data_IF_709049790918
#
_entry.id   IF_709049790918
#
_cell.length_a   1.000
_cell.length_b   1.000
_cell.length_c   1.000
_cell.angle_alpha   90.00
_cell.angle_beta   90.00
_cell.angle_gamma   90.00
#
_symmetry.space_group_name_H-M   'P 1'
#
loop_
_entity.id
_entity.type
_entity.pdbx_description
1 polymer ?
#
# COMPACT_ATOMS: atom_id res chain seq x y z
N UNK A 1 -20.67 -26.78 11.72
CA UNK A 1 -20.43 -26.82 10.12
C UNK A 1 -20.58 -27.82 8.96
N UNK A 2 -21.37 -27.23 7.69
CA UNK A 2 -21.54 -28.14 6.84
C UNK A 2 -20.26 -29.02 6.47
N UNK A 3 -20.83 -30.35 6.14
CA UNK A 3 -19.69 -31.34 5.69
C UNK A 3 -18.41 -30.63 4.15
N UNK A 4 -19.19 -29.78 3.18
CA UNK A 4 -18.80 -29.01 2.02
C UNK A 4 -18.16 -28.68 2.58
N UNK A 5 -18.13 -27.49 3.08
CA UNK A 5 -17.34 -26.29 3.81
C UNK A 5 -16.29 -26.77 4.41
N UNK A 6 -15.96 -28.00 5.36
CA UNK A 6 -14.78 -28.72 5.58
C UNK A 6 -14.14 -29.68 4.55
N UNK A 7 -15.29 -29.87 3.63
CA UNK A 7 -14.28 -30.52 2.21
C UNK A 7 -13.34 -28.83 1.84
N UNK A 8 -14.35 -28.07 1.69
CA UNK A 8 -13.41 -26.83 0.84
C UNK A 8 -12.33 -26.24 1.82
N UNK A 9 -12.79 -26.11 3.01
CA UNK A 9 -11.19 -25.91 3.87
C UNK A 9 -9.94 -26.81 3.71
N UNK A 10 -10.70 -28.06 3.89
CA UNK A 10 -9.26 -29.02 3.94
C UNK A 10 -8.64 -29.03 1.95
N UNK A 11 -9.00 -29.02 1.35
CA UNK A 11 -8.36 -28.70 0.13
C UNK A 11 -8.24 -27.33 -0.37
N UNK A 12 -8.39 -26.74 0.62
CA UNK A 12 -7.14 -25.06 0.84
C UNK A 12 -6.41 -25.63 2.19
N UNK A 13 -5.98 -26.68 2.50
CA UNK A 13 -4.94 -26.91 3.12
C UNK A 13 -5.29 -26.57 4.60
N UNK A 14 -6.58 -26.01 5.06
CA UNK A 14 -6.93 -25.09 6.32
C UNK A 14 -7.78 -25.76 7.19
N UNK A 15 -7.19 -25.13 7.95
CA UNK A 15 -8.28 -25.88 9.68
C UNK A 15 -9.04 -24.50 10.20
N UNK A 16 -10.01 -24.84 10.94
CA UNK A 16 -10.51 -24.44 11.27
C UNK A 16 -10.32 -24.41 13.22
N UNK A 17 -9.20 -23.56 13.74
CA UNK A 17 -8.83 -23.72 15.01
C UNK A 17 -9.81 -23.39 16.17
N UNK A 18 -10.50 -22.31 16.11
CA UNK A 18 -11.63 -22.22 17.06
C UNK A 18 -12.23 -20.97 16.46
N UNK A 19 -13.54 -21.17 17.41
CA UNK A 19 -14.64 -20.14 16.81
C UNK A 19 -14.93 -19.21 18.06
N UNK A 20 -15.41 -18.13 18.64
CA UNK A 20 -16.34 -17.62 19.34
C UNK A 20 -17.56 -16.62 18.89
N UNK A 21 -18.20 -16.43 19.70
CA UNK A 21 -19.19 -15.22 19.70
C UNK A 21 -19.26 -14.22 19.93
N UNK A 22 -18.38 -13.15 19.72
CA UNK A 22 -17.98 -11.92 20.67
C UNK A 22 -19.26 -10.73 20.19
N UNK A 23 -19.32 -10.10 21.24
CA UNK A 23 -21.10 -8.73 21.32
C UNK A 23 -20.14 -7.44 21.83
N UNK A 24 -20.44 -6.45 22.05
CA UNK A 24 -20.37 -5.37 22.67
C UNK A 24 -18.59 -5.02 22.80
N UNK A 25 -17.93 -5.59 23.48
CA UNK A 25 -16.66 -5.59 23.72
C UNK A 25 -15.58 -6.58 22.83
N UNK A 26 -14.55 -6.32 22.73
CA UNK A 26 -13.13 -7.46 22.17
C UNK A 26 -12.05 -6.95 22.51
N UNK A 27 -11.14 -8.00 23.50
CA UNK A 27 -9.77 -7.56 23.67
C UNK A 27 -8.84 -8.73 22.32
N UNK A 28 -8.52 -7.71 21.81
CA UNK A 28 -7.34 -8.52 20.45
C UNK A 28 -6.13 -9.47 21.40
N UNK A 29 -5.88 -10.74 20.65
CA UNK A 29 -4.26 -11.08 21.10
C UNK A 29 -3.05 -10.22 21.97
N UNK A 30 -3.21 -8.96 20.80
CA UNK A 30 -2.35 -8.51 21.02
C UNK A 30 -2.42 -6.91 22.03
N UNK A 31 -3.09 -7.28 22.93
CA UNK A 31 -3.69 -6.62 24.23
C UNK A 31 -4.85 -5.50 23.99
N UNK A 32 -4.78 -4.80 22.28
CA UNK A 32 -6.07 -4.01 22.35
C UNK A 32 -7.25 -4.02 22.40
N UNK A 33 -7.34 -2.78 22.92
CA UNK A 33 -9.35 -3.49 23.24
C UNK A 33 -9.74 -2.67 22.57
N UNK A 34 -11.54 -3.40 21.78
CA UNK A 34 -12.29 -2.96 21.29
C UNK A 34 -13.55 -2.96 21.76
N UNK A 35 -14.35 -1.65 21.89
CA UNK A 35 -15.71 -1.44 22.23
C UNK A 35 -16.86 -1.31 21.23
N UNK A 36 -18.18 -1.46 21.22
CA UNK A 36 -19.19 -0.86 20.55
C UNK A 36 -19.15 -1.56 19.23
N UNK A 37 -19.17 -2.81 19.79
CA UNK A 37 -19.01 -3.99 18.40
C UNK A 37 -20.23 -4.83 18.19
N UNK A 38 -20.87 -4.89 17.19
CA UNK A 38 -22.18 -5.89 16.81
C UNK A 38 -21.64 -7.55 17.61
N UNK A 39 -22.72 -7.91 17.48
CA UNK A 39 -22.75 -9.64 17.52
C UNK A 39 -21.98 -9.98 16.36
N UNK A 40 -20.89 -10.94 16.66
CA UNK A 40 -19.92 -11.32 15.27
C UNK A 40 -19.74 -12.83 15.54
N UNK A 41 -19.83 -14.02 14.80
CA UNK A 41 -18.71 -15.23 14.93
C UNK A 41 -17.34 -14.55 14.12
N UNK A 42 -16.71 -14.85 15.55
CA UNK A 42 -15.16 -14.50 15.21
C UNK A 42 -14.43 -16.07 15.29
N UNK A 43 -14.07 -16.49 13.30
CA UNK A 43 -13.75 -17.73 13.62
C UNK A 43 -11.74 -17.84 12.99
N UNK A 44 -11.35 -18.39 14.04
CA UNK A 44 -9.63 -18.37 13.99
C UNK A 44 -9.26 -19.45 12.78
N UNK A 45 -8.35 -19.47 11.81
CA UNK A 45 -8.37 -20.00 10.91
C UNK A 45 -6.65 -20.30 10.67
N UNK A 46 -6.14 -21.86 10.10
CA UNK A 46 -4.30 -22.02 10.41
C UNK A 46 -4.37 -22.46 8.82
N UNK A 47 -3.72 -22.35 7.59
CA UNK A 47 -3.53 -23.41 6.65
C UNK A 47 -1.67 -23.40 6.75
N UNK A 48 -1.40 -24.57 6.24
CA UNK A 48 -0.50 -25.23 6.36
C UNK A 48 -0.16 -25.80 4.92
N UNK A 49 0.02 -25.00 3.53
CA UNK A 49 0.41 -25.09 2.93
C UNK A 49 1.72 -26.35 2.16
N UNK A 50 2.28 -25.85 2.94
CA UNK A 50 3.80 -26.24 2.77
C UNK A 50 4.33 -26.72 4.47
N UNK A 51 5.42 -27.41 4.05
CA UNK A 51 6.09 -27.82 5.57
C UNK A 51 6.64 -26.43 6.39
N UNK A 52 7.06 -25.77 5.75
CA UNK A 52 7.66 -24.22 6.21
C UNK A 52 6.19 -23.54 6.43
N UNK A 53 5.45 -23.58 5.83
CA UNK A 53 4.18 -22.49 5.93
C UNK A 53 3.31 -22.97 7.11
N UNK A 54 3.01 -21.59 7.94
CA UNK A 54 2.45 -21.57 9.07
C UNK A 54 1.46 -19.77 8.91
N UNK A 55 0.14 -20.15 7.91
CA UNK A 55 -0.74 -19.11 7.90
C UNK A 55 -1.51 -18.65 8.76
N UNK A 56 -1.84 -17.68 9.63
CA UNK A 56 -3.13 -17.12 10.73
C UNK A 56 -4.23 -16.63 10.13
N UNK A 57 -5.26 -16.66 9.78
CA UNK A 57 -5.80 -15.94 9.26
C UNK A 57 -7.19 -16.01 10.37
N UNK A 58 -8.00 -14.87 10.50
CA UNK A 58 -9.43 -14.53 10.84
C UNK A 58 -10.86 -14.20 10.18
N UNK A 59 -11.54 -14.59 10.09
CA UNK A 59 -12.77 -14.37 9.92
C UNK A 59 -14.21 -14.38 10.51
N UNK A 60 -14.23 -12.94 10.40
CA UNK A 60 -15.37 -11.93 11.44
C UNK A 60 -16.84 -11.87 10.51
N UNK A 61 -17.66 -12.52 11.71
CA UNK A 61 -18.99 -12.83 10.83
C UNK A 61 -19.78 -12.18 11.24
N UNK A 62 -20.55 -10.98 11.00
CA UNK A 62 -21.63 -9.78 11.71
C UNK A 62 -22.68 -10.68 11.79
N UNK A 63 -23.94 -10.98 12.94
CA UNK A 63 -25.30 -11.17 12.68
C UNK A 63 -25.81 -10.50 12.16
N UNK A 64 -26.29 -9.30 11.61
CA UNK A 64 -26.48 -8.31 10.76
C UNK A 64 -25.69 -8.06 10.07
N UNK A 65 -25.91 -9.28 8.75
CA UNK A 65 -24.63 -8.53 7.86
C UNK A 65 -25.68 -8.41 6.54
N UNK A 66 -24.30 -7.18 5.91
CA UNK A 66 -25.12 -6.76 4.90
C UNK A 66 -24.87 -6.78 3.49
N UNK A 67 -24.15 -8.61 3.35
CA UNK A 67 -24.35 -9.05 2.15
C UNK A 67 -22.82 -9.09 1.10
N UNK A 68 -21.84 -8.49 1.69
CA UNK A 68 -20.83 -8.15 1.13
C UNK A 68 -19.47 -8.60 2.05
N UNK A 69 -18.83 -9.31 1.02
CA UNK A 69 -17.39 -9.74 1.83
C UNK A 69 -15.97 -8.54 1.45
N UNK A 70 -15.46 -8.27 2.75
CA UNK A 70 -14.26 -7.76 2.41
C UNK A 70 -12.66 -8.16 3.25
N UNK A 71 -11.81 -8.22 2.03
CA UNK A 71 -10.63 -8.96 2.23
C UNK A 71 -9.47 -7.70 2.87
N UNK A 72 -8.80 -7.63 3.72
CA UNK A 72 -8.15 -6.61 4.53
C UNK A 72 -6.16 -7.10 4.26
N UNK A 73 -5.45 -5.79 3.94
CA UNK A 73 -4.70 -6.21 3.89
C UNK A 73 -3.46 -5.89 5.82
N UNK A 74 -2.12 -5.62 5.30
CA UNK A 74 -1.44 -5.83 6.63
C UNK A 74 -0.10 -4.43 5.83
N UNK A 75 0.72 -4.42 7.15
CA UNK A 75 1.71 -3.66 6.71
C UNK A 75 3.05 -3.74 7.04
N UNK A 76 4.20 -2.91 6.48
CA UNK A 76 5.60 -3.65 6.58
C UNK A 76 5.92 -5.41 6.51
N UNK A 77 6.48 -5.96 7.14
CA UNK A 77 6.53 -7.43 7.18
C UNK A 77 5.47 -8.20 7.52
N UNK A 78 4.66 -7.73 7.80
CA UNK A 78 3.12 -8.40 8.44
C UNK A 78 3.75 -8.96 9.75
N UNK A 79 3.21 -10.56 9.65
CA UNK A 79 3.25 -11.28 11.27
C UNK A 79 2.31 -11.07 11.85
N UNK A 80 1.39 -10.77 11.79
CA UNK A 80 0.00 -10.37 12.59
C UNK A 80 -1.18 -9.83 12.23
N UNK A 81 -1.92 -10.13 12.65
CA UNK A 81 -3.27 -9.82 12.20
C UNK A 81 -3.92 -8.33 12.64
N UNK A 82 -4.53 -7.94 11.47
CA UNK A 82 -4.77 -6.83 11.72
C UNK A 82 -6.10 -6.20 12.70
N UNK A 83 -6.07 -6.26 13.19
CA UNK A 83 -7.48 -6.55 13.78
C UNK A 83 -8.04 -5.08 14.46
N UNK A 84 -7.27 -3.73 14.00
CA UNK A 84 -8.23 -2.81 13.71
C UNK A 84 -8.74 -2.69 12.50
N UNK A 85 -8.26 -2.69 11.34
CA UNK A 85 -9.25 -2.97 10.29
C UNK A 85 -10.45 -4.24 9.89
N UNK A 86 -10.28 -5.32 10.88
CA UNK A 86 -11.46 -6.63 11.32
C UNK A 86 -12.62 -5.92 11.36
N UNK A 87 -12.02 -4.73 13.28
CA UNK A 87 -12.94 -4.06 13.65
C UNK A 87 -13.84 -3.24 13.01
N UNK A 88 -13.00 -2.40 11.90
CA UNK A 88 -13.57 -1.22 11.25
C UNK A 88 -15.09 -1.59 10.57
N UNK A 89 -14.61 -2.67 9.83
CA UNK A 89 -15.76 -3.46 8.66
C UNK A 89 -16.66 -4.35 9.41
N UNK A 90 -15.89 -5.04 10.33
CA UNK A 90 -17.31 -5.71 11.70
C UNK A 90 -18.17 -5.00 11.78
N UNK A 91 -18.26 -3.62 12.20
CA UNK A 91 -19.17 -2.59 12.64
C UNK A 91 -19.98 -1.99 11.64
N UNK A 92 -19.49 -2.30 10.46
CA UNK A 92 -19.99 -1.36 9.52
C UNK A 92 -21.19 -2.72 9.05
N UNK A 93 -20.91 -4.00 9.38
CA UNK A 93 -21.90 -4.65 8.99
C UNK A 93 -21.53 -5.89 7.92
N UNK A 94 -19.94 -5.92 7.57
CA UNK A 94 -18.87 -6.58 6.48
C UNK A 94 -18.63 -7.93 7.06
N UNK A 95 -18.44 -9.45 5.92
CA UNK A 95 -18.15 -9.98 6.65
C UNK A 95 -16.59 -9.76 6.35
N UNK A 96 -15.55 -9.80 7.25
CA UNK A 96 -14.40 -9.44 7.32
C UNK A 96 -13.40 -10.64 7.80
N UNK A 97 -12.31 -10.17 6.71
CA UNK A 97 -11.10 -11.36 7.08
C UNK A 97 -9.70 -10.51 6.75
N UNK A 98 -8.50 -11.12 7.38
CA UNK A 98 -7.87 -10.51 7.74
C UNK A 98 -6.35 -11.69 8.02
N UNK A 99 -5.38 -11.95 7.98
CA UNK A 99 -4.31 -12.84 7.54
C UNK A 99 -2.84 -12.01 8.17
N UNK A 100 -1.86 -12.98 8.35
CA UNK A 100 -0.58 -12.82 9.16
C UNK A 100 0.56 -12.73 7.72
N UNK A 101 -0.16 -13.16 6.68
CA UNK A 101 1.20 -13.04 5.45
C UNK A 101 2.38 -14.01 6.09
N UNK A 102 1.89 -15.33 6.91
CA UNK A 102 2.95 -16.45 6.89
C UNK A 102 4.26 -16.15 7.87
N UNK A 103 4.58 -14.48 8.20
CA UNK A 103 5.89 -14.07 8.56
C UNK A 103 5.77 -14.15 10.08
N UNK A 104 5.05 -15.12 10.65
CA UNK A 104 5.41 -14.68 12.35
C UNK A 104 6.41 -15.27 12.43
N UNK A 105 6.88 -14.67 13.64
CA UNK A 105 8.49 -14.90 14.52
C UNK A 105 9.34 -14.50 13.87
N UNK A 106 9.40 -13.15 13.14
CA UNK A 106 10.55 -12.84 12.90
C UNK A 106 10.95 -12.45 11.57
N UNK A 107 12.17 -11.36 11.17
CA UNK A 107 12.84 -11.07 9.82
C UNK A 107 13.09 -12.29 9.42
N UNK A 108 13.61 -13.18 10.15
CA UNK A 108 14.51 -14.32 9.95
C UNK A 108 13.60 -15.55 9.10
N UNK A 109 12.27 -15.47 9.43
CA UNK A 109 11.39 -16.36 9.16
C UNK A 109 11.55 -16.71 7.22
N UNK A 110 11.77 -15.66 6.38
CA UNK A 110 12.29 -16.16 5.27
C UNK A 110 13.36 -16.68 4.57
N UNK A 111 14.24 -17.18 5.62
CA UNK A 111 15.66 -17.50 5.33
C UNK A 111 15.53 -19.02 4.89
N UNK A 112 15.57 -19.46 3.84
CA UNK A 112 15.52 -20.34 2.82
C UNK A 112 14.62 -21.12 2.79
N UNK A 113 13.37 -20.61 3.35
CA UNK A 113 11.82 -20.92 3.33
C UNK A 113 10.86 -20.80 2.09
N UNK A 114 11.11 -20.75 0.88
CA UNK A 114 10.42 -20.63 -0.25
C UNK A 114 8.77 -20.82 -0.05
N UNK A 115 8.48 -21.39 1.21
CA UNK A 115 6.59 -21.60 1.31
C UNK A 115 6.54 -20.21 1.44
N UNK A 116 7.37 -19.56 2.69
CA UNK A 116 7.27 -18.25 3.37
C UNK A 116 7.08 -17.11 2.31
N UNK A 117 7.94 -17.24 1.47
CA UNK A 117 8.57 -16.16 0.16
C UNK A 117 6.85 -16.39 -0.69
N UNK A 118 6.35 -17.52 -0.90
CA UNK A 118 5.14 -17.76 -1.52
C UNK A 118 3.70 -16.88 -0.73
N UNK A 119 3.98 -17.50 0.41
CA UNK A 119 2.76 -16.79 1.62
C UNK A 119 2.39 -15.43 1.68
N UNK A 120 3.89 -14.53 1.84
CA UNK A 120 4.17 -13.21 1.78
C UNK A 120 4.04 -12.70 0.49
N UNK A 121 3.99 -13.30 -0.52
CA UNK A 121 4.06 -13.04 -1.88
C UNK A 121 2.46 -12.74 -2.67
N UNK A 122 1.50 -13.79 -1.92
CA UNK A 122 0.25 -14.14 -2.37
C UNK A 122 -0.40 -15.31 -1.85
N UNK A 123 0.17 -16.17 -1.47
CA UNK A 123 -0.95 -17.27 -0.83
C UNK A 123 -1.35 -17.23 0.17
N UNK A 124 -1.02 -16.19 1.34
CA UNK A 124 -2.26 -16.32 2.35
C UNK A 124 -3.26 -15.01 2.26
N UNK A 125 -2.92 -14.05 1.01
CA UNK A 125 -4.14 -13.72 0.64
C UNK A 125 -5.51 -14.15 -0.23
N UNK A 126 -4.89 -14.97 -1.16
CA UNK A 126 -5.51 -15.92 -1.68
C UNK A 126 -6.25 -17.19 -0.97
N UNK A 127 -5.87 -18.12 0.04
CA UNK A 127 -6.42 -18.95 1.10
C UNK A 127 -7.43 -18.09 1.87
N UNK A 128 -6.68 -17.09 2.56
CA UNK A 128 -7.88 -16.38 3.69
C UNK A 128 -9.15 -15.60 2.44
N UNK A 129 -8.94 -15.65 1.57
CA UNK A 129 -9.94 -14.92 0.81
C UNK A 129 -10.87 -16.22 0.20
N UNK A 130 -10.73 -17.07 -0.24
CA UNK A 130 -11.40 -18.80 -0.57
C UNK A 130 -12.08 -19.32 0.65
N UNK A 131 -11.44 -19.08 2.11
CA UNK A 131 -11.55 -19.84 3.58
C UNK A 131 -13.19 -18.87 3.84
N UNK A 132 -12.58 -17.85 3.84
CA UNK A 132 -13.64 -16.86 3.92
C UNK A 132 -14.68 -16.48 3.61
N UNK A 133 -14.69 -16.57 1.80
CA UNK A 133 -15.59 -16.78 1.16
C UNK A 133 -17.04 -18.39 1.65
N UNK A 134 -15.69 -19.14 1.59
CA UNK A 134 -16.66 -20.65 2.26
C UNK A 134 -17.37 -20.31 3.11
N UNK A 135 -16.97 -19.83 4.52
CA UNK A 135 -17.32 -19.47 5.71
C UNK A 135 -18.57 -18.71 5.47
N UNK A 136 -18.74 -17.40 4.52
CA UNK A 136 -20.24 -16.44 4.38
C UNK A 136 -20.97 -17.16 4.16
N UNK A 137 -20.18 -18.19 3.29
CA UNK A 137 -21.35 -19.45 2.19
C UNK A 137 -22.16 -20.34 3.16
N UNK A 138 -21.54 -20.99 4.16
CA UNK A 138 -21.27 -22.04 5.72
C UNK A 138 -22.91 -20.98 6.29
N UNK A 139 -22.14 -19.88 7.13
CA UNK A 139 -22.84 -18.89 7.90
C UNK A 139 -24.10 -18.52 7.56
N UNK A 140 -24.47 -17.45 5.99
CA UNK A 140 -25.36 -17.16 5.68
C UNK A 140 -26.28 -17.74 4.82
N UNK A 141 -25.90 -19.53 4.41
CA UNK A 141 -26.70 -20.04 3.58
C UNK A 141 -26.62 -19.23 2.22
N UNK A 142 -25.78 -18.47 1.79
CA UNK A 142 -25.61 -17.38 0.45
C UNK A 142 -24.31 -17.57 0.17
N UNK A 143 -24.19 -17.18 -0.83
CA UNK A 143 -22.75 -15.97 -1.42
C UNK A 143 -22.44 -14.41 -0.87
N UNK A 144 -21.58 -13.91 -0.86
CA UNK A 144 -21.72 -12.67 -0.88
C UNK A 144 -22.55 -12.06 -2.21
N UNK A 145 -22.74 -11.08 -2.23
CA UNK A 145 -23.15 -10.18 -3.15
C UNK A 145 -22.03 -9.88 -4.28
N UNK A 146 -20.84 -9.16 -2.98
CA UNK A 146 -20.04 -8.36 -3.53
C UNK A 146 -18.99 -8.96 -2.95
N UNK A 147 -17.63 -8.47 -3.55
CA UNK A 147 -16.50 -8.95 -2.37
C UNK A 147 -15.54 -7.66 -3.05
N UNK A 148 -14.97 -7.03 -1.81
CA UNK A 148 -14.11 -6.47 -2.05
C UNK A 148 -12.26 -6.44 -1.45
N UNK A 149 -11.48 -5.80 -1.86
CA UNK A 149 -10.13 -5.98 -1.24
C UNK A 149 -9.53 -4.54 -0.86
N UNK A 150 -9.13 -4.36 0.44
CA UNK A 150 -8.50 -2.94 0.92
C UNK A 150 -7.32 -3.38 1.75
N UNK A 151 -6.22 -2.60 1.29
CA UNK A 151 -4.46 -2.46 1.84
C UNK A 151 -4.48 -1.17 1.37
N UNK A 152 -3.47 -0.75 2.20
CA UNK A 152 -2.30 0.21 2.17
C UNK A 152 -1.03 -0.36 2.58
N UNK A 153 0.27 -0.09 2.13
CA UNK A 153 1.20 -0.49 1.93
C UNK A 153 1.85 -1.97 1.46
N UNK A 154 2.37 -2.87 2.46
CA UNK A 154 2.38 -4.00 2.50
C UNK A 154 0.52 -4.76 2.00
N UNK A 155 -0.66 -3.92 2.20
CA UNK A 155 -1.52 -4.32 1.36
C UNK A 155 -2.16 -4.11 0.77
N UNK A 156 -1.48 -2.53 -0.09
CA UNK A 156 -1.37 -2.31 -1.14
C UNK A 156 -0.79 -3.21 -2.41
N UNK A 157 0.34 -3.67 -1.85
CA UNK A 157 1.00 -4.86 -2.49
C UNK A 157 -0.60 -6.17 -2.33
N UNK A 158 -0.64 -6.79 -1.81
CA UNK A 158 -1.54 -7.64 -1.97
C UNK A 158 -3.12 -7.20 -2.79
N UNK A 159 -3.10 -6.11 -2.34
CA UNK A 159 -4.66 -6.00 -3.36
C UNK A 159 -4.25 -5.79 -4.66
N UNK A 160 -3.09 -5.54 -5.10
CA UNK A 160 -2.59 -5.46 -6.81
C UNK A 160 -2.18 -7.40 -7.37
N UNK A 161 -1.71 -7.93 -6.39
CA UNK A 161 -1.33 -9.28 -6.15
C UNK A 161 -2.96 -9.80 -6.31
N UNK A 162 -4.12 -9.81 -6.00
CA UNK A 162 -5.20 -10.10 -6.36
C UNK A 162 -5.81 -9.99 -7.54
N UNK A 163 -5.60 -8.40 -7.74
CA UNK A 163 -5.82 -8.13 -9.23
C UNK A 163 -5.27 -8.13 -10.58
N UNK A 164 -3.92 -9.31 -10.33
CA UNK A 164 -3.36 -9.83 -11.06
C UNK A 164 -3.04 -11.56 -11.22
N UNK A 165 -3.63 -12.19 -10.35
CA UNK A 165 -3.30 -13.54 -9.79
C UNK A 165 -4.63 -14.16 -9.83
N UNK A 166 -5.75 -13.43 -9.05
CA UNK A 166 -6.81 -13.70 -8.82
C UNK A 166 -7.92 -13.23 -9.26
N UNK A 167 -7.77 -12.88 -10.42
CA UNK A 167 -8.95 -11.33 -10.74
C UNK A 167 -10.42 -11.93 -10.48
N UNK A 168 -10.34 -13.26 -10.39
CA UNK A 168 -12.18 -13.82 -10.18
C UNK A 168 -12.87 -13.47 -8.18
N UNK A 169 -11.77 -12.94 -7.59
CA UNK A 169 -11.55 -12.80 -6.23
C UNK A 169 -12.26 -11.70 -5.62
N UNK A 170 -12.39 -10.83 -6.42
CA UNK A 170 -12.92 -9.21 -6.10
C UNK A 170 -13.78 -8.30 -7.29
N UNK A 171 -14.84 -8.24 -6.51
CA UNK A 171 -15.39 -6.92 -7.57
C UNK A 171 -14.62 -5.84 -7.29
N UNK A 172 -14.42 -5.31 -6.32
CA UNK A 172 -13.32 -4.00 -6.14
C UNK A 172 -12.15 -4.12 -5.54
N UNK A 173 -11.12 -3.66 -5.56
CA UNK A 173 -10.07 -3.76 -5.24
C UNK A 173 -9.23 -1.93 -4.79
N UNK A 174 -9.07 -1.53 -3.58
CA UNK A 174 -8.34 -0.65 -3.38
C UNK A 174 -6.67 -0.62 -2.78
N UNK A 175 -6.37 -0.06 -3.64
CA UNK A 175 -4.51 -0.12 -3.70
C UNK A 175 -3.64 0.79 -3.30
N UNK A 176 -4.20 1.68 -1.67
CA UNK A 176 -3.20 2.43 -0.83
C UNK A 176 -1.77 1.94 -0.69
N UNK A 177 -0.84 3.32 -1.84
CA UNK A 177 0.22 3.18 -1.38
C UNK A 177 0.96 1.95 -1.62
N UNK A 178 0.75 0.95 -2.80
CA UNK A 178 1.35 -0.19 -2.86
C UNK A 178 2.73 -0.48 -3.01
N UNK A 179 3.16 -0.79 -2.20
CA UNK A 179 4.64 -1.92 -2.12
C UNK A 179 4.88 -2.93 -3.40
N UNK A 180 4.11 -2.65 -4.41
CA UNK A 180 4.28 -3.57 -5.10
C UNK A 180 5.60 -3.89 -6.13
N UNK A 181 6.58 -3.22 -6.08
CA UNK A 181 7.68 -3.41 -6.56
C UNK A 181 8.95 -3.86 -5.09
N UNK A 182 8.59 -4.78 -4.80
CA UNK A 182 9.06 -4.81 -3.71
C UNK A 182 10.59 -4.80 -3.55
N UNK A 183 11.40 -5.49 -4.52
CA UNK A 183 12.97 -6.22 -4.32
C UNK A 183 13.52 -4.47 -4.44
N UNK A 184 12.88 -3.77 -5.60
CA UNK A 184 13.65 -1.97 -5.52
C UNK A 184 13.49 -1.23 -4.60
N UNK A 185 11.71 -1.67 -4.47
CA UNK A 185 11.44 -0.99 -2.88
C UNK A 185 12.37 -0.77 -2.06
N UNK A 186 13.26 -2.32 -1.80
CA UNK A 186 13.85 -2.56 -0.23
C UNK A 186 15.31 -1.99 -1.11
N UNK A 187 15.54 -2.38 -1.68
CA UNK A 187 16.94 -1.71 -2.69
C UNK A 187 17.41 -0.53 -2.65
N UNK A 188 15.93 0.39 -2.67
CA UNK A 188 15.80 1.99 -2.05
C UNK A 188 16.49 2.33 -1.00
N UNK A 189 15.71 1.53 0.34
CA UNK A 189 16.04 2.06 1.38
C UNK A 189 17.53 1.44 1.91
N UNK A 190 18.11 0.61 1.05
CA UNK A 190 19.23 -0.39 1.51
C UNK A 190 20.46 0.86 0.66
N UNK A 191 19.88 1.94 -0.29
CA UNK A 191 20.66 3.18 -1.33
C UNK A 191 21.07 4.48 -0.12
N UNK A 192 19.49 4.66 0.75
CA UNK A 192 19.28 5.79 1.57
C UNK A 192 20.02 5.47 2.72
N UNK A 193 20.28 4.14 3.10
CA UNK A 193 21.01 4.08 4.53
C UNK A 193 22.53 4.10 3.96
N UNK A 194 23.23 3.23 3.19
CA UNK A 194 24.36 3.24 2.59
C UNK A 194 24.89 5.13 2.09
N UNK A 195 23.86 5.59 1.45
CA UNK A 195 23.84 7.03 1.18
C UNK A 195 24.75 7.58 2.54
N UNK A 196 24.17 7.40 3.76
CA UNK A 196 24.48 8.73 5.07
C UNK A 196 25.43 7.67 5.59
N UNK A 197 25.38 6.31 5.49
CA UNK A 197 26.73 5.94 6.54
C UNK A 197 27.60 5.47 5.81
N UNK A 198 27.84 5.80 4.29
CA UNK A 198 29.42 5.07 3.54
C UNK A 198 29.82 7.01 3.59
N UNK A 199 29.27 7.82 3.67
CA UNK A 199 29.37 9.38 3.52
C UNK A 199 30.30 9.57 5.68
N UNK A 200 29.73 9.07 6.17
CA UNK A 200 30.26 9.06 7.49
C UNK A 200 29.26 10.76 8.05
N UNK A 201 28.12 10.65 7.76
CA UNK A 201 27.52 11.82 8.27
C UNK A 201 26.28 11.78 9.05
N UNK A 202 25.85 12.43 10.08
CA UNK A 202 24.69 12.21 10.48
C UNK A 202 23.75 13.51 10.07
N UNK A 203 22.13 13.63 10.24
CA UNK A 203 21.62 15.06 10.60
C UNK A 203 20.80 14.57 11.66
N UNK A 204 20.33 16.00 12.08
CA UNK A 204 19.77 16.27 13.35
C UNK A 204 18.46 16.23 12.93
N UNK A 205 17.45 16.18 13.95
CA UNK A 205 16.47 16.40 13.89
C UNK A 205 15.59 17.57 13.08
N UNK A 206 16.36 18.85 13.98
CA UNK A 206 16.05 20.04 13.49
C UNK A 206 16.52 20.40 11.49
N UNK A 207 17.49 19.81 11.59
CA UNK A 207 17.99 19.39 10.42
C UNK A 207 17.08 18.88 9.38
N UNK A 208 16.44 17.80 9.71
CA UNK A 208 15.63 17.23 8.54
C UNK A 208 14.38 17.96 8.69
N UNK A 209 13.85 18.95 9.78
CA UNK A 209 12.53 19.40 9.80
C UNK A 209 12.82 20.49 9.14
N UNK A 210 13.94 21.06 9.02
CA UNK A 210 14.37 22.43 8.37
C UNK A 210 14.16 21.70 6.32
N UNK A 211 15.02 20.72 6.09
CA UNK A 211 14.77 20.48 4.82
C UNK A 211 13.37 20.20 4.55
N UNK A 212 12.78 19.38 5.58
CA UNK A 212 11.37 19.06 4.79
C UNK A 212 10.45 20.60 4.76
N UNK A 213 10.80 21.99 5.51
CA UNK A 213 10.36 22.72 5.38
C UNK A 213 10.31 23.61 4.21
N UNK A 214 11.25 23.63 3.74
CA UNK A 214 12.19 24.30 2.57
C UNK A 214 11.87 23.26 1.38
N UNK A 215 11.10 21.96 1.53
CA UNK A 215 10.95 21.45 0.36
C UNK A 215 9.22 21.87 0.15
N UNK A 216 8.59 21.50 1.40
CA UNK A 216 7.17 22.36 1.38
C UNK A 216 7.22 23.25 0.40
N UNK A 217 7.70 24.65 0.55
CA UNK A 217 8.07 25.63 0.41
C UNK A 217 8.99 25.81 -1.23
N UNK A 218 9.71 25.37 -1.48
CA UNK A 218 10.06 24.74 -3.18
C UNK A 218 9.00 24.12 -3.85
N UNK A 219 7.95 23.31 -3.26
CA UNK A 219 7.15 22.66 -4.05
C UNK A 219 5.65 23.34 -4.39
N UNK A 220 5.52 24.04 -3.49
CA UNK A 220 4.76 25.46 -3.71
C UNK A 220 5.00 26.07 -5.01
N UNK A 221 5.88 26.40 -5.85
CA UNK A 221 6.29 26.84 -6.84
C UNK A 221 6.62 26.04 -8.25
N UNK A 222 6.51 24.34 -8.08
CA UNK A 222 6.26 23.53 -8.83
C UNK A 222 5.38 23.07 -9.33
N UNK A 223 4.70 23.35 -10.56
CA UNK A 223 3.44 23.01 -10.90
C UNK A 223 2.74 21.92 -10.93
N UNK A 224 4.05 20.98 -10.99
CA UNK A 224 4.34 19.42 -11.07
C UNK A 224 5.54 18.76 -9.97
N UNK A 225 4.21 17.80 -8.97
CA UNK A 225 5.29 16.90 -8.37
C UNK A 225 6.44 15.98 -8.75
N UNK A 226 7.61 16.31 -8.20
CA UNK A 226 9.12 15.64 -9.20
C UNK A 226 8.78 13.79 -8.80
N UNK A 227 9.18 13.29 -10.57
CA UNK A 227 9.07 12.34 -10.32
C UNK A 227 10.39 11.66 -10.60
N UNK A 228 11.06 12.41 -9.63
CA UNK A 228 13.38 11.95 -9.64
C UNK A 228 13.77 12.91 -11.04
N UNK A 229 13.03 13.99 -11.48
CA UNK A 229 14.25 14.43 -12.90
C UNK A 229 15.31 15.16 -12.35
N UNK A 230 16.23 14.69 -12.84
CA UNK A 230 17.34 16.06 -12.51
C UNK A 230 17.16 17.23 -12.45
N UNK A 231 16.69 17.98 -13.16
CA UNK A 231 15.97 19.52 -13.22
C UNK A 231 15.76 19.76 -12.23
N UNK A 232 14.84 19.18 -11.76
CA UNK A 232 14.35 19.65 -10.19
C UNK A 232 15.24 18.90 -8.96
N UNK A 233 15.91 17.99 -8.94
CA UNK A 233 16.65 17.30 -8.13
C UNK A 233 17.81 18.51 -7.69
N UNK A 234 18.60 19.08 -9.11
CA UNK A 234 19.48 20.41 -8.70
C UNK A 234 19.01 21.53 -8.16
N UNK A 235 18.07 21.93 -8.53
CA UNK A 235 17.17 23.06 -8.64
C UNK A 235 17.02 23.03 -6.79
N UNK A 236 16.68 21.64 -6.01
CA UNK A 236 16.25 22.01 -4.75
C UNK A 236 17.33 21.56 -4.04
N UNK A 237 18.60 21.11 -4.20
CA UNK A 237 19.79 20.97 -3.56
C UNK A 237 20.66 22.30 -4.00
N UNK A 238 20.62 23.23 -4.74
CA UNK A 238 20.48 24.49 -5.19
C UNK A 238 20.07 25.67 -4.16
N UNK A 239 18.62 25.12 -4.19
CA UNK A 239 17.72 26.09 -2.70
C UNK A 239 18.05 26.09 -1.33
N UNK A 240 18.19 24.30 -1.13
CA UNK A 240 19.14 23.88 0.07
C UNK A 240 20.44 24.93 0.24
N UNK A 241 21.18 24.39 -0.80
CA UNK A 241 22.69 25.41 -0.50
C UNK A 241 22.38 26.84 -0.14
N UNK A 242 21.12 27.49 -0.19
CA UNK A 242 21.43 28.96 -0.51
C UNK A 242 20.62 28.93 1.10
N UNK A 243 19.83 28.14 1.70
CA UNK A 243 18.68 27.93 2.77
C UNK A 243 19.46 27.76 4.21
N UNK A 244 20.30 26.84 4.05
CA UNK A 244 20.90 25.93 5.39
C UNK A 244 22.40 26.22 4.99
N UNK A 245 22.84 25.92 6.34
CA UNK A 245 24.25 25.98 6.71
C UNK A 245 24.80 24.11 6.79
N UNK A 246 23.65 23.42 5.78
CA UNK A 246 24.47 21.82 5.54
C UNK A 246 25.71 21.92 4.84
N UNK A 247 26.49 21.21 5.18
CA UNK A 247 27.89 20.73 4.58
C UNK A 247 27.15 19.82 3.54
N UNK A 248 28.80 20.14 2.23
CA UNK A 248 28.24 19.88 0.85
C UNK A 248 28.74 18.73 0.81
N UNK A 249 28.72 17.81 2.24
CA UNK A 249 29.02 16.52 2.10
C UNK A 249 26.97 15.96 2.56
N UNK A 250 26.94 16.62 3.16
CA UNK A 250 25.08 16.48 3.22
C UNK A 250 24.14 16.29 2.27
N UNK A 251 24.86 18.06 1.38
CA UNK A 251 23.86 18.06 0.24
C UNK A 251 24.22 16.96 -0.77
N UNK A 252 25.51 16.18 -1.10
CA UNK A 252 25.38 15.16 -1.99
C UNK A 252 25.25 13.92 -1.26
N UNK A 253 25.02 13.62 -0.38
CA UNK A 253 24.11 12.89 0.12
C UNK A 253 22.70 12.86 -0.15
N UNK A 254 21.93 14.07 0.28
CA UNK A 254 20.88 14.49 0.01
C UNK A 254 20.49 14.15 -1.49
N UNK A 255 21.42 14.70 -2.24
CA UNK A 255 20.99 14.62 -4.06
C UNK A 255 21.30 13.32 -4.52
N UNK A 256 22.10 12.12 -3.41
CA UNK A 256 21.66 10.85 -3.75
C UNK A 256 20.81 10.29 -3.27
N UNK A 257 20.01 10.86 -2.37
CA UNK A 257 18.94 10.20 -1.87
C UNK A 257 17.59 10.60 -2.92
N UNK A 258 17.57 11.82 -3.30
CA UNK A 258 16.55 12.17 -4.23
C UNK A 258 16.73 11.39 -5.61
N UNK A 259 18.18 11.07 -5.79
CA UNK A 259 18.66 10.66 -7.35
C UNK A 259 17.62 9.14 -7.66
N UNK A 260 17.72 8.40 -5.71
CA UNK A 260 17.70 6.63 -5.72
C UNK A 260 18.55 5.85 -6.28
N UNK A 261 18.19 4.75 -6.27
CA UNK A 261 19.57 3.53 -6.78
C UNK A 261 19.48 3.59 -8.18
N UNK A 262 20.68 3.43 -8.65
CA UNK A 262 21.09 3.34 -9.93
C UNK A 262 22.37 1.91 -10.10
N UNK A 263 22.10 1.05 -11.01
CA UNK A 263 22.80 -0.01 -11.26
C UNK A 263 24.12 0.91 -11.38
N UNK A 264 25.39 0.57 -10.86
CA UNK A 264 26.74 1.47 -11.39
C UNK A 264 27.52 0.39 -12.70
N UNK A 265 26.70 -0.57 -12.96
CA UNK A 265 27.62 -1.06 -14.52
C UNK A 265 26.82 0.03 -15.70
N UNK A 266 25.11 -0.20 -15.55
CA UNK A 266 24.35 -0.09 -16.73
C UNK A 266 24.26 1.79 -16.68
N UNK A 267 23.95 1.89 -15.49
CA UNK A 267 23.60 3.41 -15.51
C UNK A 267 22.18 3.51 -14.74
N UNK A 268 21.56 2.17 -15.17
CA UNK A 268 19.83 2.17 -15.18
C UNK A 268 19.22 2.49 -13.67
N UNK A 269 18.24 3.00 -13.86
CA UNK A 269 17.65 3.70 -12.18
C UNK A 269 17.05 1.87 -11.77
N UNK A 270 17.36 1.67 -10.49
CA UNK A 270 16.79 0.67 -9.79
C UNK A 270 15.57 0.96 -9.16
N UNK A 271 15.03 2.29 -8.69
CA UNK A 271 14.14 2.98 -7.94
C UNK A 271 13.88 4.14 -7.97
N UNK A 272 13.23 4.61 -7.91
CA UNK A 272 13.02 6.17 -7.92
C UNK A 272 13.51 6.73 -6.31
N UNK A 273 14.12 7.77 -6.35
CA UNK A 273 14.74 8.32 -4.99
C UNK A 273 13.42 8.93 -4.26
N UNK A 274 13.71 9.23 -3.05
CA UNK A 274 12.63 9.87 -2.23
C UNK A 274 12.17 11.00 -2.66
N UNK A 275 10.69 11.20 -2.01
CA UNK A 275 10.06 12.74 -2.88
C UNK A 275 10.25 13.86 -1.56
N UNK A 276 10.45 15.01 -2.19
CA UNK A 276 10.88 16.16 -1.58
C UNK A 276 9.65 16.64 -1.00
N UNK A 277 9.93 16.87 0.68
CA UNK A 277 8.98 16.93 1.59
C UNK A 277 8.32 15.59 2.23
N UNK A 278 9.13 14.35 2.47
CA UNK A 278 8.97 13.30 2.80
C UNK A 278 10.03 13.36 3.75
N UNK A 279 10.78 14.03 3.80
CA UNK A 279 12.17 13.41 4.97
C UNK A 279 12.00 13.23 6.07
N UNK A 280 11.17 14.38 6.74
CA UNK A 280 10.66 14.16 8.33
C UNK A 280 9.89 13.08 9.42
N UNK A 281 9.36 12.20 7.78
CA UNK A 281 8.46 11.57 8.00
C UNK A 281 9.07 10.01 8.62
N UNK A 282 7.99 9.26 8.85
CA UNK A 282 9.04 7.67 9.22
C UNK A 282 9.31 6.69 7.55
N UNK A 283 10.51 5.78 7.99
CA UNK A 283 11.17 5.96 6.95
C UNK A 283 12.12 6.86 6.26
N UNK A 284 11.87 7.87 6.58
CA UNK A 284 12.80 9.05 6.08
C UNK A 284 14.05 9.30 6.34
N UNK A 285 14.71 10.76 6.62
CA UNK A 285 16.06 10.87 6.88
C UNK A 285 16.58 10.10 7.99
N UNK A 286 15.89 10.32 9.04
CA UNK A 286 16.43 9.89 10.58
C UNK A 286 16.29 8.18 10.71
N UNK A 287 15.25 7.61 9.91
CA UNK A 287 14.99 6.23 9.40
C UNK A 287 16.34 5.55 9.04
N UNK A 288 16.70 6.16 7.98
CA UNK A 288 17.80 5.69 7.36
C UNK A 288 19.66 5.74 8.20
N UNK A 289 19.39 6.41 9.48
CA UNK A 289 20.78 6.41 9.99
C UNK A 289 20.92 5.32 10.91
N UNK A 290 19.60 4.71 11.45
CA UNK A 290 19.87 3.67 12.31
C UNK A 290 20.56 2.75 11.88
N UNK A 291 21.13 2.08 13.33
CA UNK A 291 21.67 0.53 12.45
C UNK A 291 20.99 -0.49 11.82
N UNK A 292 19.95 -0.85 12.28
CA UNK A 292 18.67 -1.50 12.44
C UNK A 292 17.97 -1.20 11.55
N UNK A 293 18.09 -1.11 10.46
CA UNK A 293 17.26 -1.07 8.83
C UNK A 293 16.19 -2.24 9.09
N UNK A 294 14.73 -1.90 9.88
CA UNK A 294 13.73 -2.96 9.75
C UNK A 294 13.17 -3.32 8.64
N UNK A 295 13.70 -2.42 7.01
CA UNK A 295 13.36 -2.62 5.77
C UNK A 295 13.90 -3.83 5.21
N UNK A 296 15.51 -4.29 6.23
CA UNK A 296 16.19 -5.00 5.22
C UNK A 296 16.22 -6.61 5.03
N UNK A 297 14.75 -7.33 5.54
CA UNK A 297 14.69 -8.33 5.96
C UNK A 297 14.53 -9.45 4.29
N UNK A 298 14.46 -8.90 2.74
CA UNK A 298 14.57 -9.18 2.02
C UNK A 298 15.61 -10.06 1.39
N UNK A 299 16.80 -9.13 2.42
CA UNK A 299 18.43 -9.12 1.70
C UNK A 299 18.85 -10.44 3.15
N UNK A 300 17.97 -10.59 4.16
CA UNK A 300 18.60 -11.35 5.27
C UNK A 300 17.92 -12.45 4.88
N UNK A 301 16.42 -12.78 3.97
CA UNK A 301 15.74 -13.86 3.64
C UNK A 301 16.94 -14.64 2.66
N UNK A 302 17.65 -13.72 1.90
CA UNK A 302 18.57 -13.83 0.31
C UNK A 302 20.11 -14.15 0.76
N UNK A 303 20.32 -14.05 2.20
CA UNK A 303 21.97 -13.67 2.17
C UNK A 303 22.34 -14.94 3.57
N UNK A 304 21.15 -14.36 4.42
CA UNK A 304 21.07 -15.26 6.03
C UNK A 304 21.11 -14.05 6.91
N UNK A 305 20.87 -14.54 7.79
CA UNK A 305 20.37 -13.36 9.38
C UNK A 305 21.58 -12.55 9.88
N UNK A 306 23.18 -12.88 9.06
CA UNK A 306 24.11 -12.02 9.49
C UNK A 306 23.92 -10.30 8.91
N UNK A 307 23.23 -10.80 7.40
CA UNK A 307 23.40 -9.57 6.49
C UNK A 307 23.09 -8.55 6.81
N UNK A 308 24.11 -7.48 6.54
CA UNK A 308 24.10 -6.04 7.35
C UNK A 308 23.91 -4.46 6.02
N UNK A 309 24.03 -5.40 4.83
CA UNK A 309 23.79 -4.70 3.66
C UNK A 309 25.02 -3.49 3.29
N UNK A 310 26.51 -3.77 4.05
CA UNK A 310 27.36 -3.16 3.84
C UNK A 310 28.18 -3.06 2.68
N UNK A 311 27.83 -4.43 2.42
CA UNK A 311 28.69 -4.67 0.84
C UNK A 311 28.09 -5.16 -0.24
N UNK A 312 27.02 -4.71 -0.16
CA UNK A 312 25.63 -5.04 -1.31
C UNK A 312 26.40 -4.49 -2.66
N UNK A 313 26.39 -5.23 -3.10
CA UNK A 313 26.52 -4.90 -5.18
C UNK A 313 25.18 -4.35 -5.55
N UNK A 314 24.86 -3.14 -5.64
CA UNK A 314 23.99 -2.93 -6.55
C UNK A 314 23.72 -3.80 -8.06
N UNK A 315 24.65 -3.93 -8.69
CA UNK A 315 24.45 -5.23 -9.83
C UNK A 315 24.53 -6.27 -9.19
N UNK A 316 25.13 -6.88 -8.78
CA UNK A 316 25.20 -8.22 -8.78
C UNK A 316 24.45 -9.13 -7.68
N UNK A 317 24.09 -8.37 -6.54
CA UNK A 317 23.58 -9.01 -5.38
C UNK A 317 21.75 -8.85 -5.81
N UNK A 318 21.87 -7.68 -5.83
CA UNK A 318 20.31 -7.38 -6.67
C UNK A 318 19.58 -8.52 -7.53
N UNK A 319 20.80 -8.93 -8.73
CA UNK A 319 20.35 -10.04 -9.74
C UNK A 319 19.67 -11.43 -8.46
N UNK A 320 20.36 -11.52 -7.61
CA UNK A 320 20.28 -13.03 -6.76
C UNK A 320 18.87 -12.70 -6.19
N UNK A 321 18.99 -11.31 -5.32
CA UNK A 321 17.49 -11.36 -4.63
C UNK A 321 16.41 -11.14 -5.50
N UNK A 322 16.43 -10.67 -6.95
CA UNK A 322 15.12 -10.65 -7.54
C UNK A 322 15.32 -12.12 -8.11
N UNK A 323 16.05 -12.77 -8.87
CA UNK A 323 16.05 -14.50 -9.00
C UNK A 323 15.10 -14.98 -7.90
N UNK A 324 15.63 -14.31 -6.41
CA UNK A 324 14.70 -15.59 -5.61
C UNK A 324 13.68 -15.19 -5.08
N UNK A 325 13.10 -13.72 -4.90
CA UNK A 325 12.13 -13.12 -4.35
C UNK A 325 11.21 -12.32 -5.44
N UNK A 326 11.65 -11.98 -6.35
CA UNK A 326 10.45 -11.11 -7.36
C UNK A 326 9.69 -11.80 -7.80
N UNK A 327 9.71 -13.10 -8.23
CA UNK A 327 8.63 -13.82 -8.70
C UNK A 327 7.51 -14.10 -8.07
N UNK A 328 7.71 -13.68 -6.69
CA UNK A 328 7.09 -14.44 -5.60
C UNK A 328 6.50 -12.87 -4.73
N UNK A 329 7.29 -12.47 -4.84
CA UNK A 329 6.84 -10.49 -3.85
C UNK A 329 6.61 -9.82 -4.65
N UNK A 330 6.87 -9.61 -5.79
CA UNK A 330 6.55 -8.14 -7.00
C UNK A 330 5.32 -8.29 -7.38
N UNK A 331 4.25 -7.21 -7.40
CA UNK A 331 3.22 -7.56 -7.78
C UNK A 331 2.69 -6.65 -9.12
N UNK A 332 4.36 -6.23 -10.29
CA UNK A 332 4.13 -5.63 -11.27
C UNK A 332 3.81 -5.73 -12.77
N UNK A 333 2.54 -7.27 -12.82
CA UNK A 333 2.61 -7.23 -13.98
C UNK A 333 1.18 -6.27 -14.46
N UNK A 334 1.44 -5.22 -15.72
CA UNK A 334 0.75 -4.70 -15.80
C UNK A 334 -0.75 -5.25 -16.77
N UNK A 335 -0.78 -6.13 -16.67
CA UNK A 335 -1.94 -6.69 -17.58
C UNK A 335 -3.00 -7.10 -16.97
N UNK A 336 -3.78 -6.18 -16.57
CA UNK A 336 -5.18 -6.68 -15.59
C UNK A 336 -6.62 -7.05 -16.73
N UNK A 337 -6.38 -7.55 -17.64
CA UNK A 337 -7.23 -7.71 -18.74
C UNK A 337 -8.43 -8.75 -17.72
N UNK A 338 -7.65 -10.09 -17.28
CA UNK A 338 -8.28 -10.92 -16.73
C UNK A 338 -9.69 -10.23 -15.22
N UNK A 339 -9.05 -9.18 -14.89
CA UNK A 339 -9.74 -8.44 -14.08
C UNK A 339 -10.58 -7.34 -14.63
N UNK A 340 -10.36 -6.88 -15.62
CA UNK A 340 -11.37 -5.68 -15.90
C UNK A 340 -12.11 -6.51 -16.98
N UNK A 341 -11.88 -7.65 -17.60
CA UNK A 341 -12.92 -8.18 -18.54
C UNK A 341 -14.27 -8.82 -17.57
N UNK A 342 -13.94 -8.82 -16.15
CA UNK A 342 -15.19 -9.39 -15.40
C UNK A 342 -16.18 -8.21 -14.88
N UNK A 343 -15.50 -6.89 -14.99
CA UNK A 343 -16.05 -6.14 -14.53
C UNK A 343 -15.61 -5.47 -13.10
N UNK A 344 -14.14 -5.92 -13.32
CA UNK A 344 -13.05 -5.48 -12.00
C UNK A 344 -13.05 -4.06 -11.65
N UNK A 345 -13.23 -3.41 -10.59
CA UNK A 345 -12.63 -2.02 -10.61
C UNK A 345 -11.75 -1.95 -9.56
N UNK A 346 -10.33 -1.10 -10.01
CA UNK A 346 -9.29 -0.85 -9.38
C UNK A 346 -8.95 0.38 -8.94
N UNK A 347 -8.84 1.28 -7.45
CA UNK A 347 -8.73 2.43 -6.81
C UNK A 347 -7.10 2.38 -6.34
N UNK A 348 -6.17 3.17 -7.05
CA UNK A 348 -4.90 3.43 -6.57
C UNK A 348 -5.32 4.25 -5.54
N UNK A 349 -4.11 5.10 -5.01
CA UNK A 349 -3.47 6.07 -4.21
C UNK A 349 -2.24 5.80 -3.75
N UNK A 350 -1.58 7.38 -3.30
CA UNK A 350 -0.51 7.50 -3.04
C UNK A 350 -0.45 8.86 -2.33
N UNK A 351 0.53 8.90 -1.06
CA UNK A 351 1.06 9.92 -0.47
C UNK A 351 1.93 10.77 -1.32
N UNK A 352 2.35 12.33 -1.80
CA UNK A 352 2.86 12.93 -2.56
C UNK A 352 4.44 13.17 -1.59
N UNK A 353 4.06 13.10 -0.15
CA UNK A 353 5.16 12.81 0.47
C UNK A 353 5.30 11.62 1.73
N UNK A 354 5.50 10.93 0.90
CA UNK A 354 5.64 9.37 1.58
C UNK A 354 7.17 8.36 1.50
N UNK A 355 7.93 8.53 2.00
CA UNK A 355 8.99 8.31 1.93
C UNK A 355 9.32 6.81 1.95
N UNK A 356 8.71 6.07 2.72
CA UNK A 356 8.39 4.63 2.77
C UNK A 356 8.13 3.92 1.14
N UNK A 357 7.11 4.22 0.76
CA UNK A 357 6.57 4.27 -0.51
C UNK A 357 6.23 5.10 -1.86
N UNK A 358 7.54 5.56 -2.27
CA UNK A 358 7.78 6.70 -3.28
C UNK A 358 6.61 6.56 -4.52
N UNK A 359 5.73 7.62 -4.42
CA UNK A 359 4.58 7.78 -5.25
C UNK A 359 5.23 7.52 -6.73
N UNK A 360 6.78 7.85 -6.80
CA UNK A 360 7.24 7.78 -8.57
C UNK A 360 6.96 6.78 -8.95
N UNK A 361 7.29 5.80 -8.76
CA UNK A 361 7.20 4.52 -8.87
C UNK A 361 5.67 3.92 -9.03
N UNK A 362 5.06 4.26 -8.30
CA UNK A 362 3.41 3.81 -7.94
C UNK A 362 3.23 4.06 -9.63
N UNK A 363 3.32 5.68 -9.69
CA UNK A 363 2.63 6.15 -11.01
C UNK A 363 3.15 5.34 -11.99
N UNK A 364 4.78 4.96 -12.09
CA UNK A 364 5.26 4.57 -13.23
C UNK A 364 4.30 3.37 -13.45
N UNK A 365 3.95 2.13 -12.31
CA UNK A 365 3.61 0.92 -12.82
C UNK A 365 1.81 1.39 -13.27
N UNK A 366 1.22 2.73 -12.91
CA UNK A 366 -0.02 3.01 -13.65
C UNK A 366 0.46 3.70 -14.84
N UNK A 367 1.19 4.20 -15.44
CA UNK A 367 1.39 4.43 -16.37
C UNK A 367 1.46 3.03 -16.97
N UNK A 368 2.28 1.90 -16.91
CA UNK A 368 2.19 0.57 -17.30
C UNK A 368 1.04 -0.24 -17.41
N UNK A 369 0.68 0.41 -16.77
CA UNK A 369 -1.07 -0.37 -16.41
C UNK A 369 -2.22 0.45 -17.47
N UNK A 370 -2.26 1.74 -17.84
CA UNK A 370 -3.10 1.99 -18.57
C UNK A 370 -2.29 2.11 -20.00
N UNK A 371 -1.74 1.86 -20.06
CA UNK A 371 -0.56 1.50 -21.27
C UNK A 371 -1.54 -0.31 -21.89
N UNK A 372 -1.42 -1.12 -20.90
CA UNK A 372 -1.74 -2.62 -20.96
C UNK A 372 -3.03 -2.47 -21.23
N UNK A 373 -3.92 -1.98 -20.61
CA UNK A 373 -5.41 -2.40 -20.50
C UNK A 373 -6.33 -1.19 -21.65
N UNK A 374 -5.34 0.07 -22.26
CA UNK A 374 -6.38 0.40 -23.05
C UNK A 374 -7.27 1.29 -22.39
N UNK A 375 -8.52 1.41 -23.29
CA UNK A 375 -9.62 2.08 -23.47
C UNK A 375 -10.48 1.16 -22.00
N UNK A 376 -10.15 0.03 -21.66
CA UNK A 376 -10.90 -0.67 -20.76
C UNK A 376 -10.00 -0.42 -18.70
N UNK A 377 -8.83 0.28 -19.31
CA UNK A 377 -8.50 0.61 -17.50
C UNK A 377 -8.84 1.93 -17.38
N UNK A 378 -9.00 2.67 -19.01
CA UNK A 378 -9.53 4.00 -18.60
C UNK A 378 -11.00 4.07 -17.75
N UNK A 379 -11.72 3.07 -17.76
CA UNK A 379 -13.17 2.86 -17.48
C UNK A 379 -13.05 2.13 -15.88
N UNK A 380 -11.96 1.77 -15.39
CA UNK A 380 -11.66 0.79 -14.74
C UNK A 380 -11.24 0.95 -13.51
N UNK A 381 -9.92 1.96 -14.13
CA UNK A 381 -8.95 1.86 -12.81
C UNK A 381 -8.72 3.72 -12.60
N UNK A 382 -8.60 3.86 -11.73
CA UNK A 382 -8.40 5.36 -10.70
C UNK A 382 -7.28 5.42 -10.11
N UNK A 383 -6.45 6.64 -10.32
CA UNK A 383 -5.58 6.62 -9.01
C UNK A 383 -5.67 7.99 -9.00
N UNK A 384 -5.48 8.10 -7.55
CA UNK A 384 -4.90 9.40 -6.94
C UNK A 384 -4.05 9.78 -6.50
N UNK A 385 -3.29 11.16 -6.93
CA UNK A 385 -2.15 11.58 -5.36
C UNK A 385 -2.38 12.49 -4.28
N UNK A 386 -1.99 12.07 -3.48
CA UNK A 386 -2.37 12.80 -2.07
C UNK A 386 -1.68 13.88 -1.82
N UNK A 387 -1.81 15.19 -2.06
CA UNK A 387 -0.40 16.32 -1.71
C UNK A 387 -0.57 16.21 0.02
N UNK A 388 0.84 16.40 -0.15
CA UNK A 388 1.66 16.64 1.50
C UNK A 388 1.01 15.52 2.44
N UNK A 389 0.60 14.29 1.89
CA UNK A 389 0.00 12.77 2.93
C UNK A 389 1.25 12.42 2.94
N UNK A 390 1.70 11.51 3.63
CA UNK A 390 3.21 10.46 4.04
C UNK A 390 2.26 9.02 3.96
N UNK A 391 3.06 8.36 4.44
CA UNK A 391 3.06 6.80 4.14
C UNK A 391 1.75 6.15 4.53
N UNK A 392 0.78 7.03 6.13
CA UNK A 392 -0.55 6.93 5.90
C UNK A 392 -1.66 7.96 5.64
N UNK A 393 -1.77 8.27 3.93
CA UNK A 393 -2.39 8.71 3.35
C UNK A 393 -3.65 7.68 2.96
N UNK A 394 -4.78 8.54 3.14
CA UNK A 394 -6.23 8.30 3.04
C UNK A 394 -6.81 9.31 2.74
N UNK A 395 -8.32 8.79 1.93
CA UNK A 395 -8.66 10.18 1.34
C UNK A 395 -9.92 10.58 2.42
N UNK A 396 -9.92 9.89 4.09
CA UNK A 396 -10.67 10.56 4.92
C UNK A 396 -9.62 10.39 5.78
N UNK A 397 -8.37 10.89 6.24
CA UNK A 397 -7.78 10.85 7.04
C UNK A 397 -8.03 11.93 7.95
N UNK A 398 -7.98 13.07 7.50
CA UNK A 398 -8.45 14.41 8.10
C UNK A 398 -10.32 14.85 8.00
N UNK A 399 -11.07 13.90 7.55
CA UNK A 399 -12.84 14.08 7.43
C UNK A 399 -13.17 13.49 7.20
N UNK A 400 -13.88 13.82 6.12
CA UNK A 400 -14.93 12.63 4.98
C UNK A 400 -14.58 13.53 3.45
N UNK A 401 -14.64 12.99 2.64
CA UNK A 401 -14.76 12.81 1.70
C UNK A 401 -16.31 13.32 1.04
N UNK A 402 -15.94 13.93 -0.29
CA UNK A 402 -17.39 14.36 -1.25
C UNK A 402 -17.04 13.82 -2.75
N UNK A 403 -17.48 12.54 -3.26
CA UNK A 403 -17.51 11.71 -4.33
C UNK A 403 -19.05 11.78 -5.14
N UNK A 404 -19.15 12.08 -6.36
CA UNK A 404 -20.23 11.70 -7.06
C UNK A 404 -21.53 12.37 -6.27
N UNK A 405 -21.81 13.42 -5.92
CA UNK A 405 -22.40 14.34 -5.24
C UNK A 405 -23.03 13.44 -3.82
N UNK A 406 -22.11 12.22 -3.63
CA UNK A 406 -22.21 11.55 -2.25
C UNK A 406 -21.54 12.72 -1.24
N UNK A 407 -21.83 13.14 -0.58
CA UNK A 407 -21.42 14.20 0.71
C UNK A 407 -20.86 13.16 1.94
N UNK A 408 -20.02 13.51 2.65
CA UNK A 408 -19.82 12.87 4.07
C UNK A 408 -19.29 11.35 3.95
N UNK A 409 -18.64 10.98 3.14
CA UNK A 409 -17.97 9.60 2.96
C UNK A 409 -16.87 9.31 3.57
N UNK A 410 -17.31 8.17 4.22
CA UNK A 410 -16.66 7.75 5.67
C UNK A 410 -15.30 7.09 5.71
N UNK A 411 -15.41 6.34 3.76
CA UNK A 411 -13.96 5.48 4.15
C UNK A 411 -13.65 5.55 2.37
N UNK A 412 -12.65 4.94 2.27
CA UNK A 412 -12.22 4.62 0.72
C UNK A 412 -12.80 3.32 0.40
N UNK A 413 -13.68 2.59 1.24
CA UNK A 413 -14.63 0.98 0.88
C UNK A 413 -15.80 1.80 -0.15
N UNK A 414 -16.44 2.60 0.94
CA UNK A 414 -17.63 3.46 0.76
C UNK A 414 -17.48 4.20 -0.80
N UNK A 415 -16.40 5.02 -1.39
CA UNK A 415 -16.13 5.24 -2.83
C UNK A 415 -16.05 4.24 -3.76
N UNK A 416 -15.25 2.85 -3.18
CA UNK A 416 -15.30 2.10 -4.44
C UNK A 416 -16.70 1.19 -4.99
N UNK A 417 -17.36 1.16 -3.29
CA UNK A 417 -19.20 0.88 -3.75
C UNK A 417 -19.79 2.00 -4.33
N UNK A 418 -19.83 2.80 -4.32
CA UNK A 418 -20.27 3.87 -5.04
C UNK A 418 -19.81 3.32 -6.62
N UNK A 419 -19.10 3.21 -6.93
CA UNK A 419 -18.41 2.80 -8.17
C UNK A 419 -19.00 1.51 -8.91
N UNK A 420 -18.68 0.79 -7.54
CA UNK A 420 -19.01 -0.65 -8.40
C UNK A 420 -20.64 -1.11 -8.30
N UNK A 421 -21.45 -0.50 -7.13
CA UNK A 421 -22.86 -0.95 -7.07
C UNK A 421 -23.81 -0.18 -7.93
N UNK A 422 -23.01 1.55 -7.74
CA UNK A 422 -24.48 2.10 -8.59
C UNK A 422 -23.73 2.42 -9.75
N UNK A 423 -22.94 2.08 -10.34
CA UNK A 423 -22.49 2.41 -11.46
C UNK A 423 -21.66 4.06 -11.74
N UNK A 424 -21.80 4.49 -11.00
CA UNK A 424 -21.25 6.16 -10.64
C UNK A 424 -20.16 6.42 -11.08
N UNK A 425 -19.84 6.08 -12.14
CA UNK A 425 -18.17 7.02 -12.80
C UNK A 425 -17.67 8.39 -11.84
N UNK A 426 -16.35 7.90 -11.59
CA UNK A 426 -16.13 9.16 -11.32
C UNK A 426 -14.41 9.48 -11.41
N UNK A 427 -13.99 10.85 -11.42
CA UNK A 427 -12.42 11.20 -11.69
C UNK A 427 -12.07 12.48 -10.76
N UNK A 428 -12.79 12.65 -9.85
CA UNK A 428 -12.76 13.33 -8.83
C UNK A 428 -13.49 13.33 -7.65
N UNK A 429 -12.02 13.44 -6.77
CA UNK A 429 -12.58 13.14 -5.23
C UNK A 429 -12.15 14.92 -4.12
N UNK A 430 -13.47 14.75 -3.96
CA UNK A 430 -13.23 15.91 -2.92
C UNK A 430 -12.80 15.47 -1.42
N UNK A 431 -11.81 16.10 -0.83
CA UNK A 431 -10.73 15.74 0.41
C UNK A 431 -10.47 16.71 1.19
N UNK A 432 -10.53 16.44 2.67
CA UNK A 432 -10.43 17.25 3.29
C UNK A 432 -8.80 16.70 4.08
N UNK A 433 -7.72 17.85 3.94
CA UNK A 433 -6.12 17.86 4.31
C UNK A 433 -5.92 18.60 5.45
N UNK A 434 -4.57 18.92 6.72
CA UNK A 434 -4.65 19.52 7.06
C UNK A 434 -4.92 20.89 7.00
N UNK A 435 -4.43 21.60 5.74
CA UNK A 435 -4.73 23.28 5.24
C UNK A 435 -6.11 23.60 4.57
N UNK A 436 -7.28 22.62 4.92
CA UNK A 436 -8.82 22.88 4.36
C UNK A 436 -9.17 21.94 3.70
N UNK A 437 -10.23 22.47 2.52
CA UNK A 437 -10.33 21.07 1.40
C UNK A 437 -9.60 21.21 0.28
N UNK A 438 -10.02 19.97 -0.86
CA UNK A 438 -8.68 20.05 -1.40
C UNK A 438 -9.65 18.97 -2.70
N UNK A 439 -9.83 19.40 -4.18
CA UNK A 439 -10.30 18.47 -4.78
C UNK A 439 -9.00 17.61 -5.51
N UNK A 440 -9.14 16.68 -6.13
CA UNK A 440 -8.22 15.30 -6.50
C UNK A 440 -8.59 15.06 -7.69
N UNK A 441 -7.95 14.94 -8.96
CA UNK A 441 -7.89 14.00 -10.05
C UNK A 441 -7.38 13.15 -10.21
N UNK A 442 -8.11 12.41 -10.86
CA UNK A 442 -7.53 11.15 -11.74
C UNK A 442 -6.09 11.25 -12.29
N UNK A 443 -5.09 10.72 -12.37
CA UNK A 443 -3.79 10.53 -12.72
C UNK A 443 -3.68 10.92 -13.94
N UNK A 444 -4.80 10.14 -14.40
CA UNK A 444 -4.91 10.11 -16.48
C UNK A 444 -5.59 11.08 -17.05
N UNK A 445 -6.09 12.37 -15.83
CA UNK A 445 -6.56 13.73 -16.45
C UNK A 445 -5.52 14.81 -16.54
N UNK A 446 -5.42 15.19 -17.70
CA UNK A 446 -4.89 16.52 -18.15
C UNK A 446 -4.34 17.34 -16.68
N UNK A 447 -5.17 17.29 -15.83
CA UNK A 447 -4.85 18.44 -14.94
C UNK A 447 -4.55 17.20 -13.56
N UNK A 448 -5.17 16.26 -13.88
CA UNK A 448 -4.82 14.44 -12.54
C UNK A 448 -3.84 15.09 -11.32
N UNK A 449 -2.40 14.51 -11.91
CA UNK A 449 -1.38 14.76 -10.57
C UNK A 449 -1.29 16.28 -9.83
N UNK A 450 -1.25 17.23 -10.19
CA UNK A 450 -0.60 18.59 -9.84
C UNK A 450 -1.50 20.14 -9.81
N UNK A 451 -2.81 19.58 -9.68
CA UNK A 451 -3.73 21.16 -9.12
C UNK A 451 -4.17 21.16 -8.32
N UNK A 452 -4.26 21.38 -7.01
CA UNK A 452 -5.18 21.29 -5.79
C UNK A 452 -5.89 22.59 -5.82
N UNK A 453 -7.39 22.57 -5.61
CA UNK A 453 -8.10 23.40 -6.02
C UNK A 453 -9.00 23.41 -3.93
N UNK A 454 -8.96 24.59 -3.64
CA UNK A 454 -9.71 24.36 -2.00
C UNK A 454 -10.86 23.72 -1.97
N UNK A 455 -11.82 23.91 -3.49
CA UNK A 455 -12.97 23.37 -4.11
C UNK A 455 -13.22 22.26 -5.26
N UNK A 456 -13.78 21.46 -5.96
CA UNK A 456 -14.04 21.28 -6.82
C UNK A 456 -14.79 22.55 -7.46
N UNK A 457 -15.75 22.99 -7.24
CA UNK A 457 -16.46 24.00 -7.45
C UNK A 457 -15.42 25.31 -7.57
N UNK A 458 -14.38 25.46 -7.67
CA UNK A 458 -13.62 26.53 -7.68
C UNK A 458 -12.51 26.38 -8.67
N UNK A 459 -12.50 24.51 -9.21
CA UNK A 459 -11.68 24.36 -10.11
C UNK A 459 -12.70 24.88 -11.20
N UNK A 460 -14.40 23.96 -11.27
CA UNK A 460 -15.08 24.75 -12.45
C UNK A 460 -15.16 26.20 -12.71
N UNK A 461 -15.22 27.29 -11.75
CA UNK A 461 -14.99 28.29 -12.55
C UNK A 461 -14.14 28.95 -13.26
N UNK A 462 -12.34 28.57 -12.74
CA UNK A 462 -11.41 28.69 -13.47
C UNK A 462 -11.54 27.82 -14.85
N UNK A 463 -12.05 27.33 -15.36
CA UNK A 463 -12.66 26.64 -16.58
C UNK A 463 -13.87 27.30 -17.45
N UNK A 464 -14.43 28.28 -16.76
CA UNK A 464 -15.65 28.69 -17.29
C UNK A 464 -16.71 27.27 -17.21
N UNK A 465 -16.46 26.31 -16.64
CA UNK A 465 -17.33 25.22 -16.82
C UNK A 465 -18.45 25.69 -15.68
N UNK A 466 -19.77 25.75 -16.10
CA UNK A 466 -20.79 25.88 -14.70
C UNK A 466 -21.32 24.95 -14.66
N UNK A 467 -20.45 24.28 -13.32
CA UNK A 467 -20.88 23.25 -11.92
C UNK A 467 -22.26 23.37 -12.10
N UNK A 468 -23.26 21.87 -12.79
CA UNK A 468 -24.07 21.69 -12.53
C UNK A 468 -24.41 20.90 -11.77
#
# INVERSE_FOLDING_TARGET
MNREVLAELSELQTELCSWDICSGYFTAPNGESYEGLPSFLRMELVSCPGEGSHIRHEVWLPTDWNGIFVGTGNGGLAGNIAYGSLVKYVKQGYAVANNDMGTQNGRERGIGNPDVHKDFGWRATWLMTRAGKALVKAQYYREAKKSYFIGCSTGGQQALVMAQRFPEEYDGIIAGVPANNRTQLHTYFLWNHRAIKDAGVTFTKEEVEKISALAADFMQNVRYAPRGDEESIQKFIAYLTEKTELSDTKLKVLEKIYRGPVNPRTGERIYNGMPMGSERFGCGILDHQMEEAPHFYPFIWTFGADYTGDDFDFDRDLDRVNALLAPDLNANDPDLTPFLERGGKLLFYSGSADPCVPFPDAMAYYDRVMKANGKRGRQQIRYFLLPGEDHGADFVRYGRAHVNGHEDVRDSLEIMRYWVEEGRDFDQIETRVQSGWVCLFDADRPEGPRKIFPTCHEHYLEKGENAI
#
